data_IF_723874244262
#
_entry.id   IF_723874244262
#
_cell.length_a   1.000
_cell.length_b   1.000
_cell.length_c   1.000
_cell.angle_alpha   90.00
_cell.angle_beta   90.00
_cell.angle_gamma   90.00
#
_symmetry.space_group_name_H-M   'P 1'
#
loop_
_entity.id
_entity.type
_entity.pdbx_description
1 polymer ?
#
# COMPACT_ATOMS: atom_id res chain seq x y z
N UNK A 1 71.92 -32.86 2.04
CA UNK A 1 70.50 -32.78 1.98
C UNK A 1 70.45 -32.99 3.22
N UNK A 2 69.45 -32.06 3.87
CA UNK A 2 68.05 -31.75 3.94
C UNK A 2 67.73 -30.31 3.79
N UNK A 3 66.67 -30.14 2.97
CA UNK A 3 66.25 -28.87 2.64
C UNK A 3 64.99 -28.83 3.57
N UNK A 4 65.03 -27.14 4.08
CA UNK A 4 64.32 -26.79 4.95
C UNK A 4 63.27 -25.52 4.13
N UNK A 5 61.96 -26.30 3.53
CA UNK A 5 61.25 -24.95 3.09
C UNK A 5 60.40 -24.13 4.27
N UNK A 6 60.56 -23.18 3.88
CA UNK A 6 59.87 -21.72 4.89
C UNK A 6 58.44 -21.75 4.03
N UNK A 7 57.69 -21.97 4.75
CA UNK A 7 56.38 -21.90 4.01
C UNK A 7 55.63 -20.20 4.46
N UNK A 8 55.84 -19.24 3.77
CA UNK A 8 55.56 -17.93 3.76
C UNK A 8 53.84 -17.83 3.58
N UNK A 9 53.07 -18.12 4.77
CA UNK A 9 51.46 -17.45 4.57
C UNK A 9 51.19 -15.91 4.77
N UNK A 10 50.44 -15.65 3.29
CA UNK A 10 50.48 -14.26 3.23
C UNK A 10 48.76 -14.36 3.68
N UNK A 11 48.49 -14.07 5.20
CA UNK A 11 47.16 -13.51 5.56
C UNK A 11 46.73 -12.45 4.47
N UNK A 12 45.29 -12.32 3.78
CA UNK A 12 45.06 -11.15 2.78
C UNK A 12 43.79 -10.95 4.35
N UNK A 13 43.95 -9.62 4.48
CA UNK A 13 42.91 -9.38 5.89
C UNK A 13 42.18 -8.44 5.58
N UNK A 14 40.99 -9.35 4.94
CA UNK A 14 39.72 -8.39 4.39
C UNK A 14 39.57 -7.47 5.20
N UNK A 15 39.41 -6.21 5.43
CA UNK A 15 38.96 -5.46 6.33
C UNK A 15 37.61 -5.02 5.59
N UNK A 16 36.41 -5.52 6.02
CA UNK A 16 35.25 -5.38 5.91
C UNK A 16 34.59 -3.39 5.83
N UNK A 17 35.03 -3.00 5.73
CA UNK A 17 34.66 -1.47 6.07
C UNK A 17 32.80 -1.13 6.60
N UNK A 18 32.52 -1.78 7.54
CA UNK A 18 31.15 -1.27 8.07
C UNK A 18 30.80 -0.23 7.84
N UNK A 19 30.38 0.24 6.75
CA UNK A 19 29.63 1.75 6.73
C UNK A 19 28.72 1.86 8.15
N UNK A 20 28.87 3.01 8.72
CA UNK A 20 28.26 3.45 9.71
C UNK A 20 26.91 3.69 9.11
N UNK A 21 25.73 3.11 9.81
CA UNK A 21 24.49 3.13 9.42
C UNK A 21 23.95 4.71 8.97
N UNK A 22 23.13 5.18 7.98
CA UNK A 22 22.84 6.66 7.30
C UNK A 22 22.28 7.16 8.69
N UNK A 23 22.56 8.50 9.30
CA UNK A 23 21.66 8.79 10.09
C UNK A 23 20.20 8.97 9.65
N UNK A 24 19.23 8.14 10.25
CA UNK A 24 18.02 7.99 10.31
C UNK A 24 17.42 9.90 9.16
N UNK A 25 16.45 9.55 8.44
CA UNK A 25 16.01 10.94 7.80
C UNK A 25 15.16 11.50 9.02
N UNK A 26 15.49 12.80 9.07
CA UNK A 26 14.84 13.73 9.83
C UNK A 26 13.58 13.38 9.71
N UNK A 27 12.57 13.55 8.57
CA UNK A 27 10.96 13.10 8.84
C UNK A 27 10.68 11.85 9.26
N UNK A 28 11.44 10.68 9.56
CA UNK A 28 11.42 9.87 10.33
C UNK A 28 10.53 9.91 11.47
N UNK A 29 10.27 11.29 12.62
CA UNK A 29 9.90 11.65 13.61
C UNK A 29 8.39 11.79 13.09
N UNK A 30 7.96 12.04 11.41
CA UNK A 30 6.46 12.51 11.43
C UNK A 30 5.65 11.19 11.32
N UNK A 31 6.62 9.86 11.14
CA UNK A 31 6.09 8.24 11.31
C UNK A 31 6.53 8.00 12.45
N UNK A 32 6.57 8.62 14.22
CA UNK A 32 6.67 8.46 15.27
C UNK A 32 5.36 7.41 15.53
N UNK A 33 5.48 6.35 15.96
CA UNK A 33 4.15 4.66 16.03
C UNK A 33 3.92 5.06 17.60
N UNK A 34 5.21 5.69 18.53
CA UNK A 34 4.86 5.96 19.84
C UNK A 34 3.89 6.57 20.22
N UNK A 35 3.52 7.77 19.52
CA UNK A 35 2.19 8.79 19.92
C UNK A 35 1.42 8.71 19.07
N UNK A 36 0.10 9.48 19.20
CA UNK A 36 -0.96 9.92 18.26
C UNK A 36 -0.45 11.62 17.35
N UNK A 37 0.14 11.69 16.23
CA UNK A 37 0.21 12.97 15.92
C UNK A 37 -1.11 13.96 15.83
N UNK A 38 -0.51 14.94 15.91
CA UNK A 38 -1.89 16.14 15.12
C UNK A 38 -1.38 16.90 14.02
N UNK A 39 -2.36 16.97 13.21
CA UNK A 39 -2.40 17.73 11.84
C UNK A 39 -3.27 18.67 11.87
N UNK A 40 -3.51 19.53 11.56
CA UNK A 40 -4.22 20.90 11.47
C UNK A 40 -3.89 21.85 9.84
N UNK A 41 -4.78 21.23 9.24
CA UNK A 41 -5.06 21.43 7.72
C UNK A 41 -5.98 23.04 7.47
N UNK A 42 -5.41 23.93 7.09
CA UNK A 42 -5.74 25.66 7.10
C UNK A 42 -5.94 25.60 5.37
N UNK A 43 -7.29 25.90 4.91
CA UNK A 43 -7.41 26.69 3.54
C UNK A 43 -8.47 27.87 3.26
N UNK A 44 -8.15 28.46 2.72
CA UNK A 44 -9.27 29.20 2.19
C UNK A 44 -10.75 28.83 2.38
N UNK A 45 -11.82 29.38 2.58
CA UNK A 45 -13.19 28.93 2.00
C UNK A 45 -13.53 28.81 0.66
N UNK A 46 -13.16 29.26 -0.15
CA UNK A 46 -13.26 29.17 -1.48
C UNK A 46 -12.47 28.26 -2.00
N UNK A 47 -11.54 27.79 -1.42
CA UNK A 47 -10.44 26.30 -2.18
C UNK A 47 -11.15 25.35 -1.25
N UNK A 48 -11.64 25.47 -0.19
CA UNK A 48 -12.73 23.83 0.42
C UNK A 48 -13.83 23.88 -0.28
N UNK A 49 -14.47 24.90 -1.04
CA UNK A 49 -15.78 24.51 -1.61
C UNK A 49 -14.93 23.69 -2.69
N UNK A 50 -13.75 24.42 -3.73
CA UNK A 50 -13.35 23.91 -4.44
C UNK A 50 -12.80 22.55 -4.34
N UNK A 51 -12.40 21.99 -3.33
CA UNK A 51 -11.69 20.77 -3.15
C UNK A 51 -13.01 19.85 -3.08
N UNK A 52 -13.99 20.39 -2.43
CA UNK A 52 -15.86 19.85 -2.81
C UNK A 52 -16.06 19.20 -3.70
N UNK A 53 -15.90 20.20 -4.92
CA UNK A 53 -16.48 19.98 -6.43
C UNK A 53 -15.51 19.62 -6.74
N UNK A 54 -14.30 19.82 -6.62
CA UNK A 54 -12.92 19.20 -7.56
C UNK A 54 -12.23 18.17 -7.03
N UNK A 55 -12.17 17.31 -6.17
CA UNK A 55 -11.19 16.37 -4.91
C UNK A 55 -10.12 16.37 -5.76
N UNK A 56 -9.84 16.40 -6.54
CA UNK A 56 -8.40 15.84 -6.63
C UNK A 56 -7.45 16.79 -7.69
N UNK A 57 -7.70 18.16 -7.77
CA UNK A 57 -7.25 19.85 -7.70
C UNK A 57 -6.60 19.94 -6.66
N UNK A 58 -5.30 20.54 -6.64
CA UNK A 58 -4.80 20.73 -5.18
C UNK A 58 -5.50 22.40 -5.46
N UNK A 59 -5.49 22.57 -4.09
CA UNK A 59 -5.47 24.16 -3.40
C UNK A 59 -4.02 24.78 -2.75
N UNK A 60 -4.23 25.69 -2.65
CA UNK A 60 -3.24 26.59 -1.80
C UNK A 60 -3.64 26.60 -0.16
N UNK A 61 -2.69 25.94 0.66
CA UNK A 61 -2.98 26.34 1.81
C UNK A 61 -1.88 26.06 2.92
N UNK A 62 -1.64 26.11 4.42
CA UNK A 62 -1.13 25.84 5.33
C UNK A 62 -1.28 24.64 6.68
N UNK A 63 -0.54 24.05 6.92
CA UNK A 63 -0.31 22.56 7.77
C UNK A 63 0.42 22.98 8.75
N UNK A 64 -0.13 22.67 10.16
CA UNK A 64 0.26 22.62 11.12
C UNK A 64 0.57 21.14 11.98
N UNK A 65 1.70 20.39 11.76
CA UNK A 65 2.08 19.02 12.10
C UNK A 65 3.07 19.45 13.24
N UNK A 66 2.18 19.06 14.76
CA UNK A 66 2.47 18.44 15.90
C UNK A 66 3.11 19.91 16.39
N UNK A 67 2.71 21.22 15.90
CA UNK A 67 3.11 22.62 16.39
C UNK A 67 3.66 23.19 15.64
N UNK A 68 4.77 22.46 14.55
CA UNK A 68 5.25 22.84 13.39
C UNK A 68 4.40 23.21 11.95
N UNK A 69 4.32 24.37 12.23
CA UNK A 69 3.17 25.21 10.90
C UNK A 69 4.43 25.69 9.96
N UNK A 70 3.37 25.12 8.45
CA UNK A 70 4.53 25.57 7.35
C UNK A 70 2.84 25.85 5.97
N UNK A 71 3.28 27.03 5.72
CA UNK A 71 2.71 27.78 4.61
C UNK A 71 2.78 27.41 3.11
N UNK A 72 2.09 27.93 2.34
CA UNK A 72 2.54 27.38 0.62
C UNK A 72 2.48 25.83 0.14
N UNK A 73 1.53 25.37 1.19
CA UNK A 73 1.16 23.81 0.77
C UNK A 73 0.05 23.19 0.01
N UNK A 74 0.34 22.42 -0.51
CA UNK A 74 -0.47 21.60 -1.87
C UNK A 74 -1.63 20.48 -0.96
N UNK A 75 -2.71 21.02 -0.75
CA UNK A 75 -3.95 20.12 -0.22
C UNK A 75 -5.04 19.79 -1.08
N UNK A 76 -5.15 18.32 -1.86
CA UNK A 76 -6.23 17.65 -1.99
C UNK A 76 -6.71 16.64 -1.13
N UNK A 77 -8.03 16.38 -1.68
CA UNK A 77 -8.50 14.92 -1.65
C UNK A 77 -7.75 13.94 -2.46
N UNK A 78 -7.79 12.40 -2.08
CA UNK A 78 -7.43 11.49 -2.36
C UNK A 78 -8.04 10.36 -2.75
N UNK A 79 -7.57 9.04 -3.30
CA UNK A 79 -8.47 7.82 -3.43
C UNK A 79 -9.61 7.91 -5.03
N UNK A 80 -9.88 6.69 -5.05
CA UNK A 80 -10.80 6.39 -6.20
C UNK A 80 -12.42 6.04 -5.22
N UNK A 81 -12.50 4.75 -4.84
CA UNK A 81 -14.16 3.93 -4.07
C UNK A 81 -13.85 5.43 -2.74
N UNK A 82 -12.81 5.79 -1.90
CA UNK A 82 -12.74 6.22 -0.47
C UNK A 82 -13.26 7.84 -0.67
N UNK A 83 -13.11 8.64 -2.09
CA UNK A 83 -13.37 9.40 -2.29
C UNK A 83 -14.59 10.12 -2.69
N UNK A 84 -15.59 8.78 -2.64
CA UNK A 84 -16.57 8.55 -3.41
C UNK A 84 -17.57 8.37 -2.26
N UNK A 85 -16.79 8.02 -0.69
CA UNK A 85 -18.21 7.82 0.52
C UNK A 85 -19.30 9.30 0.67
N UNK A 86 -20.22 8.62 1.59
CA UNK A 86 -20.89 9.43 1.73
C UNK A 86 -20.60 10.33 2.79
N UNK A 87 -19.38 9.97 3.89
CA UNK A 87 -18.84 10.64 5.24
C UNK A 87 -17.60 11.71 4.57
N UNK A 88 -18.16 13.12 5.32
CA UNK A 88 -16.88 14.26 5.41
C UNK A 88 -15.77 13.69 5.35
N UNK A 89 -15.53 12.73 6.28
CA UNK A 89 -14.14 12.42 6.41
C UNK A 89 -13.31 11.63 4.92
N UNK A 90 -12.87 12.33 4.44
CA UNK A 90 -12.25 12.14 3.13
C UNK A 90 -10.38 12.23 3.26
N UNK A 91 -10.05 11.47 2.54
CA UNK A 91 -8.45 11.25 2.46
C UNK A 91 -7.79 12.54 1.83
N UNK A 92 -6.49 12.95 2.63
CA UNK A 92 -5.87 14.00 1.63
C UNK A 92 -4.68 13.59 1.37
N UNK A 93 -3.92 14.43 0.55
CA UNK A 93 -2.69 14.57 0.37
C UNK A 93 -2.22 16.20 0.58
N UNK A 94 -0.80 16.25 0.82
CA UNK A 94 -0.23 17.02 0.96
C UNK A 94 0.79 17.21 1.11
N UNK A 95 0.97 18.09 -0.48
CA UNK A 95 2.17 18.62 -1.28
C UNK A 95 2.94 19.31 -0.24
N UNK A 96 3.87 19.14 -0.04
CA UNK A 96 5.00 20.32 0.64
C UNK A 96 5.64 21.02 -0.77
N UNK A 97 5.85 20.05 -1.40
CA UNK A 97 6.72 20.79 -2.65
C UNK A 97 5.56 21.18 -3.89
N UNK A 98 4.51 21.57 -3.65
CA UNK A 98 3.41 21.41 -4.44
C UNK A 98 3.78 22.50 -5.50
N UNK A 99 4.18 24.16 -4.50
CA UNK A 99 4.07 25.15 -5.21
C UNK A 99 5.62 25.95 -5.43
N UNK A 100 6.19 25.31 -4.28
CA UNK A 100 7.91 25.38 -4.61
C UNK A 100 8.89 23.89 -4.49
N UNK A 101 9.47 23.70 -5.49
CA UNK A 101 9.80 22.51 -5.83
C UNK A 101 11.48 22.15 -5.09
N UNK A 102 11.58 23.38 -3.85
CA UNK A 102 12.62 23.23 -2.97
C UNK A 102 11.87 22.74 -1.66
N UNK A 103 10.86 23.42 -1.59
CA UNK A 103 10.72 23.41 -0.20
C UNK A 103 10.29 21.97 0.22
N UNK A 104 10.25 21.48 1.37
CA UNK A 104 10.42 19.98 2.14
C UNK A 104 9.47 20.21 3.77
N UNK A 105 9.25 19.31 4.06
CA UNK A 105 8.87 19.32 5.78
C UNK A 105 9.56 18.15 6.16
N UNK A 106 11.02 18.26 6.76
CA UNK A 106 11.71 16.93 7.74
C UNK A 106 12.64 16.14 6.14
N UNK A 107 12.76 16.72 5.43
CA UNK A 107 13.11 15.83 3.89
C UNK A 107 11.61 15.49 2.98
N UNK A 108 10.73 15.77 3.75
CA UNK A 108 9.47 14.92 2.27
C UNK A 108 8.83 15.87 1.81
N UNK A 109 8.30 15.64 0.45
CA UNK A 109 7.80 16.17 -0.65
C UNK A 109 6.10 16.06 -0.29
N UNK A 110 5.97 15.20 0.28
CA UNK A 110 4.79 14.71 0.09
C UNK A 110 4.03 13.87 1.24
N UNK A 111 3.10 13.86 1.97
CA UNK A 111 1.84 13.06 3.06
C UNK A 111 1.21 12.79 2.47
N UNK A 112 0.27 11.40 2.86
CA UNK A 112 -0.83 11.22 2.54
C UNK A 112 -1.58 11.16 3.97
N UNK A 113 -2.57 11.04 3.84
CA UNK A 113 -3.42 10.98 5.23
C UNK A 113 -4.64 10.22 4.55
N UNK A 114 -4.73 9.40 4.94
CA UNK A 114 -5.77 7.96 4.81
C UNK A 114 -6.75 8.00 6.08
N UNK A 115 -8.13 8.01 5.51
CA UNK A 115 -8.98 8.26 6.63
C UNK A 115 -9.58 6.84 7.02
N UNK A 116 -8.65 6.11 7.15
CA UNK A 116 -9.27 4.25 7.72
C UNK A 116 -10.38 4.02 6.84
N UNK A 117 -11.15 4.01 5.48
CA UNK A 117 -12.11 3.50 4.60
C UNK A 117 -11.76 2.10 4.69
N UNK A 118 -13.40 1.33 5.21
CA UNK A 118 -13.63 -0.09 5.08
C UNK A 118 -12.69 -0.62 6.11
N UNK A 119 -12.54 0.03 7.62
CA UNK A 119 -11.33 -0.62 8.22
C UNK A 119 -12.30 -0.41 9.54
N UNK A 120 -12.60 -1.53 10.11
CA UNK A 120 -13.58 -0.51 11.65
C UNK A 120 -12.89 0.05 12.83
N UNK A 121 -11.37 -1.06 12.49
CA UNK A 121 -10.16 -1.36 13.85
C UNK A 121 -9.53 -0.08 13.47
N UNK A 122 -9.33 0.95 12.06
CA UNK A 122 -8.63 1.70 11.88
C UNK A 122 -6.58 1.33 11.61
N UNK A 123 -6.73 -0.22 12.42
CA UNK A 123 -5.56 -0.43 12.41
C UNK A 123 -5.06 -1.52 11.07
N UNK A 124 -5.69 -1.82 10.45
CA UNK A 124 -5.22 -2.51 9.13
C UNK A 124 -3.77 -1.95 8.35
N UNK A 125 -4.22 -1.27 7.72
CA UNK A 125 -3.19 -0.56 6.97
C UNK A 125 -2.02 -0.40 8.03
N UNK A 126 -1.66 0.07 8.85
CA UNK A 126 -0.56 0.63 9.96
C UNK A 126 0.13 -0.99 10.00
N UNK A 127 -0.84 -1.76 10.83
CA UNK A 127 -0.28 -3.22 10.50
C UNK A 127 0.56 -3.99 9.20
N UNK A 128 -0.43 -3.99 8.22
CA UNK A 128 -0.04 -4.39 6.81
C UNK A 128 1.36 -3.71 6.36
N UNK A 129 1.27 -2.46 6.39
CA UNK A 129 2.76 -1.57 6.38
C UNK A 129 4.18 -2.14 7.03
N UNK A 130 3.92 -1.68 8.70
CA UNK A 130 4.53 -2.65 9.35
C UNK A 130 5.50 -3.87 9.41
N UNK A 131 4.44 -5.05 8.53
CA UNK A 131 4.58 -6.30 8.16
C UNK A 131 5.78 -6.30 7.42
N UNK A 132 5.29 -5.50 6.14
CA UNK A 132 5.89 -5.54 5.45
C UNK A 132 7.51 -5.37 5.56
N UNK A 133 7.85 -4.26 6.17
CA UNK A 133 8.87 -3.67 6.64
C UNK A 133 9.85 -4.44 7.26
N UNK A 134 9.16 -5.13 8.34
CA UNK A 134 9.61 -6.23 9.15
C UNK A 134 10.81 -7.20 8.53
N UNK A 135 9.84 -7.60 7.45
CA UNK A 135 10.73 -8.48 6.30
C UNK A 135 11.62 -8.21 5.52
N UNK A 136 12.05 -6.86 5.32
CA UNK A 136 12.68 -5.93 4.66
C UNK A 136 12.41 -5.40 3.23
N UNK A 137 10.68 -5.43 2.72
CA UNK A 137 10.28 -4.59 1.62
C UNK A 137 10.76 -3.48 1.92
N UNK A 138 10.70 -2.75 1.00
CA UNK A 138 10.48 -1.20 0.70
C UNK A 138 9.44 -0.60 0.67
N UNK A 139 8.93 -0.41 2.06
CA UNK A 139 7.15 -0.41 1.64
C UNK A 139 7.42 1.28 2.61
N UNK A 140 6.24 1.49 2.89
CA UNK A 140 5.63 2.73 3.30
C UNK A 140 5.97 2.92 4.50
N UNK A 141 6.17 3.97 5.53
CA UNK A 141 6.36 3.83 6.84
C UNK A 141 5.10 4.37 7.06
N UNK A 142 3.71 3.95 8.41
CA UNK A 142 2.74 4.56 8.93
C UNK A 142 2.65 5.14 9.87
N UNK A 143 1.99 6.05 10.42
CA UNK A 143 1.82 6.12 11.81
C UNK A 143 0.18 6.71 12.39
N UNK A 144 -0.13 7.09 12.93
CA UNK A 144 -1.47 7.82 13.40
C UNK A 144 -1.56 9.25 13.41
N UNK A 145 -2.86 10.18 13.28
CA UNK A 145 -2.94 11.70 13.63
C UNK A 145 -3.80 11.68 13.82
N UNK A 146 -4.56 12.64 14.66
CA UNK A 146 -6.00 13.53 14.47
C UNK A 146 -5.93 14.82 13.61
N UNK A 147 -6.90 14.87 12.67
CA UNK A 147 -6.87 15.89 11.64
C UNK A 147 -7.62 16.71 11.87
N UNK A 148 -7.53 18.03 11.95
CA UNK A 148 -8.37 19.07 12.26
C UNK A 148 -8.08 19.75 11.04
N UNK A 149 -9.41 20.76 10.39
CA UNK A 149 -9.68 21.51 9.20
C UNK A 149 -10.35 23.23 9.84
N UNK A 150 -9.84 23.66 9.24
CA UNK A 150 -10.13 25.11 9.36
C UNK A 150 -10.61 25.67 7.82
N UNK A 151 -11.62 26.24 7.07
CA UNK A 151 -11.53 26.53 6.19
C UNK A 151 -12.27 28.31 6.34
N UNK A 152 -11.05 28.85 6.02
CA UNK A 152 -11.15 30.50 6.38
C UNK A 152 -12.25 31.45 6.19
N UNK A 153 -13.35 31.68 7.21
CA UNK A 153 -14.58 32.56 6.73
C UNK A 153 -15.43 31.08 6.15
N UNK A 154 -15.48 29.96 5.89
CA UNK A 154 -16.73 28.72 6.14
C UNK A 154 -16.57 27.84 7.10
N UNK A 155 -15.55 27.91 7.88
CA UNK A 155 -15.56 26.33 8.70
C UNK A 155 -14.68 27.16 9.53
N UNK A 156 -14.90 26.81 11.22
CA UNK A 156 -13.85 27.15 12.46
C UNK A 156 -12.99 25.73 12.27
N UNK A 157 -12.41 25.74 13.44
CA UNK A 157 -11.37 24.73 13.42
C UNK A 157 -12.64 23.51 13.46
N UNK A 158 -12.15 22.34 13.17
CA UNK A 158 -13.18 21.23 13.08
C UNK A 158 -12.15 19.82 13.12
N UNK A 159 -12.57 19.50 14.17
CA UNK A 159 -12.06 17.84 13.98
C UNK A 159 -12.79 16.61 13.13
N UNK A 160 -11.89 16.07 12.25
CA UNK A 160 -12.06 14.85 11.02
C UNK A 160 -11.73 13.71 11.96
N UNK A 161 -11.05 13.48 12.87
CA UNK A 161 -11.26 12.32 13.44
C UNK A 161 -9.37 11.69 13.31
N UNK A 162 -9.39 10.46 13.31
CA UNK A 162 -8.14 9.57 13.16
C UNK A 162 -7.86 9.40 11.89
N UNK A 163 -6.64 9.54 11.39
CA UNK A 163 -6.25 8.98 10.11
C UNK A 163 -4.76 8.12 10.57
N UNK A 164 -4.67 7.48 9.32
CA UNK A 164 -3.34 6.88 9.00
C UNK A 164 -2.31 7.96 8.27
N UNK A 165 -1.06 8.10 9.13
CA UNK A 165 -0.36 8.97 7.76
C UNK A 165 0.57 8.06 7.15
N UNK A 166 0.83 7.97 6.07
CA UNK A 166 1.18 7.28 4.89
C UNK A 166 2.72 7.80 4.07
N UNK A 167 3.83 7.41 4.21
CA UNK A 167 5.08 7.96 3.63
C UNK A 167 4.20 8.09 2.73
N UNK A 168 4.76 9.00 1.22
CA UNK A 168 4.85 8.71 0.23
C UNK A 168 5.46 8.43 -1.20
N UNK A 169 5.13 7.09 -2.00
CA UNK A 169 6.32 6.34 -2.42
C UNK A 169 6.25 7.52 -3.79
N UNK A 170 7.91 8.76 -3.73
CA UNK A 170 8.22 9.50 -4.76
C UNK A 170 9.85 9.48 -4.37
N UNK A 171 9.98 10.26 -5.35
CA UNK A 171 11.59 10.34 -5.00
C UNK A 171 12.32 10.58 -3.82
N UNK A 172 11.95 11.22 -2.67
CA UNK A 172 12.64 10.83 -1.53
C UNK A 172 12.44 9.66 -0.70
N UNK A 173 11.25 8.62 -1.42
CA UNK A 173 11.41 7.52 -0.86
C UNK A 173 12.56 6.70 -1.32
N UNK A 174 12.58 6.80 -2.88
CA UNK A 174 13.78 6.24 -4.20
C UNK A 174 14.78 6.47 -3.15
N UNK A 175 15.36 8.01 -3.03
CA UNK A 175 16.79 8.35 -1.92
C UNK A 175 16.81 7.74 -0.60
N UNK A 176 16.06 6.93 0.21
CA UNK A 176 16.09 6.84 1.49
C UNK A 176 16.83 5.29 1.25
N UNK A 177 15.42 4.45 -0.03
CA UNK A 177 15.75 2.89 0.27
C UNK A 177 16.71 2.39 -0.62
N UNK A 178 17.05 3.38 -2.11
CA UNK A 178 17.28 2.91 -3.11
C UNK A 178 19.16 3.21 -3.07
N UNK A 179 18.90 4.87 -2.69
CA UNK A 179 20.10 5.31 -2.53
C UNK A 179 19.86 6.16 -3.87
N UNK A 180 18.80 6.80 -4.62
CA UNK A 180 19.01 7.56 -6.05
C UNK A 180 17.45 7.40 -6.89
N UNK A 181 16.90 7.97 -7.46
CA UNK A 181 15.81 8.24 -8.16
C UNK A 181 15.99 8.05 -9.15
N UNK A 182 17.05 8.30 -9.92
CA UNK A 182 17.53 7.99 -11.55
C UNK A 182 16.58 6.69 -12.41
N UNK A 183 15.97 6.12 -11.50
CA UNK A 183 15.54 4.81 -12.14
C UNK A 183 13.70 5.28 -12.40
N UNK A 184 13.21 4.57 -13.23
CA UNK A 184 11.53 4.92 -13.73
C UNK A 184 10.88 4.15 -12.67
N UNK A 185 9.94 4.98 -11.71
CA UNK A 185 8.52 4.64 -11.19
C UNK A 185 7.70 4.77 -11.16
N UNK A 186 6.81 3.55 -11.66
CA UNK A 186 5.39 3.36 -12.10
C UNK A 186 4.63 2.87 -11.09
N UNK A 187 3.10 3.35 -10.97
CA UNK A 187 2.34 3.25 -10.11
C UNK A 187 1.13 2.51 -11.42
N UNK A 188 1.04 1.27 -10.75
CA UNK A 188 0.21 0.38 -11.25
C UNK A 188 -1.48 0.26 -10.68
N UNK A 189 -2.29 1.19 -12.05
CA UNK A 189 -3.60 0.66 -11.38
C UNK A 189 -4.86 -0.09 -12.74
N UNK A 190 -5.94 -0.14 -12.52
CA UNK A 190 -6.75 -0.91 -13.10
C UNK A 190 -6.68 -1.69 -14.41
N UNK A 191 -5.66 -2.69 -14.18
CA UNK A 191 -5.16 -3.76 -14.75
C UNK A 191 -5.33 -5.39 -14.27
N UNK A 192 -6.35 -5.94 -14.10
CA UNK A 192 -6.54 -7.54 -13.61
C UNK A 192 -5.23 -8.14 -13.91
N UNK A 193 -4.46 -8.28 -14.93
CA UNK A 193 -2.96 -9.11 -15.38
C UNK A 193 -2.44 -8.08 -16.24
N UNK A 194 -1.50 -6.99 -15.82
CA UNK A 194 -0.67 -6.71 -16.63
C UNK A 194 0.43 -7.25 -17.75
N UNK A 195 0.29 -8.40 -17.19
CA UNK A 195 1.58 -8.86 -18.04
C UNK A 195 0.59 -10.72 -18.52
N UNK A 196 -0.31 -10.76 -18.53
CA UNK A 196 -1.01 -11.79 -19.40
C UNK A 196 -0.46 -11.48 -20.90
N UNK A 197 -0.32 -10.22 -21.27
CA UNK A 197 0.02 -9.95 -22.60
C UNK A 197 1.47 -8.26 -22.75
N UNK A 198 1.96 -8.66 -23.93
CA UNK A 198 2.78 -7.31 -23.74
C UNK A 198 2.52 -6.48 -25.03
N UNK A 199 1.19 -5.91 -24.01
CA UNK A 199 0.49 -4.45 -24.71
C UNK A 199 1.28 -3.48 -24.83
N UNK A 200 1.60 -2.45 -26.04
CA UNK A 200 2.13 -1.37 -25.23
C UNK A 200 1.24 -0.43 -25.27
N UNK A 201 0.01 -0.46 -25.82
CA UNK A 201 -0.86 0.44 -25.68
C UNK A 201 -1.46 0.33 -24.21
N UNK A 202 -1.57 -0.98 -23.54
CA UNK A 202 -1.63 -0.52 -21.83
C UNK A 202 -0.74 0.22 -21.26
N UNK A 203 0.61 -0.26 -21.80
CA UNK A 203 1.76 0.87 -20.72
C UNK A 203 1.44 1.72 -21.31
N UNK A 204 1.40 1.77 -22.50
CA UNK A 204 1.69 3.42 -22.62
C UNK A 204 0.07 4.48 -22.05
N UNK A 205 -1.06 3.68 -21.60
CA UNK A 205 -1.88 4.37 -20.81
C UNK A 205 -1.46 4.56 -19.22
N UNK A 206 -1.62 5.78 -18.94
CA UNK A 206 -1.58 6.61 -17.71
C UNK A 206 -2.12 6.50 -16.74
N UNK A 207 -3.23 5.83 -16.88
CA UNK A 207 -4.95 5.49 -16.13
C UNK A 207 -4.12 4.25 -15.79
N UNK A 208 -3.67 3.67 -15.91
CA UNK A 208 -2.91 1.72 -15.52
C UNK A 208 -1.62 1.69 -15.04
N UNK A 209 -0.76 2.80 -15.58
CA UNK A 209 0.59 2.78 -15.44
C UNK A 209 1.33 4.18 -15.68
N UNK A 210 0.97 4.57 -14.46
CA UNK A 210 1.12 5.81 -14.35
C UNK A 210 2.58 6.55 -14.08
N UNK A 211 3.69 6.57 -15.11
CA UNK A 211 5.40 7.15 -14.65
C UNK A 211 5.01 8.18 -13.59
N UNK A 212 5.99 7.96 -12.03
CA UNK A 212 5.95 9.10 -11.28
C UNK A 212 7.97 9.86 -10.99
N UNK A 213 8.15 9.32 -11.87
CA UNK A 213 9.82 9.55 -12.00
C UNK A 213 10.43 9.99 -13.23
N UNK A 214 10.94 11.11 -14.02
CA UNK A 214 11.13 10.89 -15.56
C UNK A 214 10.31 10.92 -16.29
N UNK A 215 9.50 11.57 -15.35
CA UNK A 215 7.80 12.16 -16.45
C UNK A 215 8.43 12.68 -17.72
N UNK A 216 8.71 14.06 -18.00
CA UNK A 216 9.19 14.21 -18.84
C UNK A 216 9.51 13.39 -20.24
N UNK A 217 10.86 12.57 -19.84
CA UNK A 217 11.59 12.10 -20.88
C UNK A 217 10.10 10.55 -21.07
N UNK A 218 9.59 10.14 -20.27
CA UNK A 218 8.38 9.27 -20.13
C UNK A 218 9.14 8.00 -20.90
N UNK A 219 10.74 7.42 -20.65
CA UNK A 219 10.91 6.29 -21.30
C UNK A 219 10.42 5.04 -21.03
N UNK A 220 9.70 4.39 -21.57
CA UNK A 220 9.09 3.00 -20.97
C UNK A 220 9.75 1.92 -21.37
N UNK A 221 10.66 1.66 -22.30
CA UNK A 221 10.97 1.30 -23.29
C UNK A 221 11.53 -0.60 -22.51
N UNK A 222 11.98 0.02 -21.31
CA UNK A 222 12.60 -1.16 -20.34
C UNK A 222 11.36 -1.83 -19.71
N UNK A 223 10.35 -1.27 -19.22
CA UNK A 223 9.08 -1.93 -18.83
C UNK A 223 8.28 -2.31 -19.94
N UNK A 224 7.83 -2.20 -21.49
CA UNK A 224 7.94 -2.84 -22.26
C UNK A 224 8.59 -4.10 -22.56
N UNK A 225 10.04 -3.85 -22.14
CA UNK A 225 10.85 -5.76 -22.42
C UNK A 225 10.52 -6.44 -21.33
N UNK A 226 10.60 -5.45 -19.92
CA UNK A 226 9.93 -6.36 -18.83
C UNK A 226 8.54 -6.96 -18.90
N UNK A 227 7.75 -7.00 -19.41
CA UNK A 227 6.36 -7.11 -20.03
C UNK A 227 6.67 -8.29 -20.96
N UNK A 228 7.31 -8.50 -22.02
CA UNK A 228 7.27 -9.49 -22.80
C UNK A 228 7.96 -10.25 -22.25
N UNK A 229 8.64 -10.05 -21.90
CA UNK A 229 9.60 -11.40 -21.22
C UNK A 229 8.65 -12.12 -20.09
N UNK A 230 7.68 -11.38 -19.39
CA UNK A 230 7.00 -12.33 -18.76
C UNK A 230 6.03 -12.88 -19.65
N UNK A 231 5.08 -12.01 -20.81
CA UNK A 231 4.89 -12.88 -21.48
C UNK A 231 5.26 -14.03 -22.35
N UNK A 232 6.35 -13.84 -23.08
CA UNK A 232 7.18 -15.07 -23.38
C UNK A 232 6.84 -16.35 -22.57
N UNK A 233 6.75 -16.29 -21.71
CA UNK A 233 7.01 -17.55 -20.35
C UNK A 233 7.79 -18.53 -20.25
N UNK A 234 9.03 -18.07 -21.28
CA UNK A 234 10.33 -18.58 -21.41
C UNK A 234 11.59 -17.77 -20.71
N UNK A 235 11.55 -16.61 -20.60
CA UNK A 235 13.03 -15.45 -20.34
C UNK A 235 13.25 -15.89 -18.60
N UNK A 236 14.48 -15.79 -18.09
CA UNK A 236 14.67 -15.67 -16.90
C UNK A 236 13.91 -14.73 -15.84
N UNK A 237 13.25 -15.06 -15.18
CA UNK A 237 12.63 -14.14 -14.19
C UNK A 237 13.63 -13.18 -13.39
N UNK A 238 14.91 -14.32 -12.92
CA UNK A 238 16.41 -13.41 -12.38
C UNK A 238 16.50 -12.26 -12.73
N UNK A 239 16.59 -12.50 -14.74
CA UNK A 239 17.39 -11.36 -15.26
C UNK A 239 16.58 -10.14 -14.85
N UNK A 240 14.75 -9.83 -14.48
CA UNK A 240 13.74 -9.00 -14.99
C UNK A 240 13.92 -8.50 -13.41
N UNK A 241 13.60 -9.52 -12.44
CA UNK A 241 12.87 -8.99 -10.81
C UNK A 241 13.71 -9.29 -9.77
N UNK A 242 13.57 -8.36 -9.14
CA UNK A 242 13.99 -8.51 -7.49
C UNK A 242 13.21 -9.90 -7.16
N UNK A 243 13.62 -10.73 -7.30
CA UNK A 243 12.81 -12.55 -6.65
C UNK A 243 12.94 -12.50 -5.37
N UNK A 244 13.96 -11.98 -4.71
CA UNK A 244 13.72 -12.49 -2.84
C UNK A 244 13.24 -11.33 -2.46
N UNK A 245 12.90 -9.94 -3.05
CA UNK A 245 11.82 -8.97 -2.57
C UNK A 245 10.22 -9.66 -3.07
N UNK A 246 10.40 -9.93 -4.18
CA UNK A 246 8.56 -10.69 -4.66
C UNK A 246 8.56 -11.50 -3.88
N UNK A 247 9.17 -12.73 -3.60
CA UNK A 247 9.20 -13.91 -2.29
C UNK A 247 8.19 -13.28 -0.97
N UNK A 248 8.82 -12.32 -0.87
CA UNK A 248 8.62 -11.62 0.95
C UNK A 248 7.11 -11.14 0.32
N UNK A 249 7.03 -10.84 -0.74
CA UNK A 249 5.77 -10.22 -0.92
C UNK A 249 4.62 -10.15 -1.00
N UNK A 250 5.07 -11.37 -1.97
CA UNK A 250 3.68 -12.37 -2.19
C UNK A 250 3.60 -13.43 -0.99
N UNK A 251 4.73 -13.29 0.17
CA UNK A 251 4.43 -14.00 1.57
C UNK A 251 3.30 -13.42 2.35
N UNK A 252 3.91 -11.93 2.46
CA UNK A 252 2.69 -11.03 3.13
C UNK A 252 1.89 -11.01 2.45
N UNK A 253 1.50 -10.96 1.25
CA UNK A 253 0.05 -10.78 0.50
C UNK A 253 -0.52 -12.03 0.57
N UNK A 254 0.12 -13.20 0.70
CA UNK A 254 -0.86 -14.06 0.84
C UNK A 254 -1.50 -14.57 2.54
N UNK A 255 -0.15 -14.28 3.51
CA UNK A 255 -0.26 -13.92 4.72
C UNK A 255 -1.71 -13.46 5.01
N UNK A 256 -1.87 -11.91 4.44
CA UNK A 256 -2.80 -10.73 4.55
C UNK A 256 -3.76 -11.24 4.15
N UNK A 257 -4.17 -12.22 2.89
CA UNK A 257 -4.98 -12.15 1.72
C UNK A 257 -5.45 -10.54 1.46
N UNK A 258 -4.53 -9.85 1.03
CA UNK A 258 -4.37 -8.60 0.76
C UNK A 258 -4.72 -8.61 -0.87
N UNK A 259 -6.02 -8.55 -0.89
CA UNK A 259 -6.48 -8.99 -2.39
C UNK A 259 -6.99 -7.66 -2.68
N UNK A 260 -6.65 -6.56 -2.66
CA UNK A 260 -6.99 -5.23 -3.12
C UNK A 260 -4.99 -5.17 -3.52
N UNK A 261 -4.77 -5.49 -4.30
CA UNK A 261 -3.46 -6.12 -4.95
C UNK A 261 -2.89 -6.46 -5.97
N UNK A 262 -1.79 -6.52 -6.63
CA UNK A 262 -1.14 -7.44 -7.82
C UNK A 262 -2.05 -8.85 -7.50
N UNK A 263 -1.81 -9.32 -6.36
CA UNK A 263 -2.47 -10.87 -6.28
C UNK A 263 -3.65 -10.95 -6.76
N UNK A 264 -4.09 -10.00 -6.17
CA UNK A 264 -6.35 -10.09 -6.50
C UNK A 264 -6.52 -9.31 -8.03
N UNK A 265 -6.71 -8.27 -7.09
CA UNK A 265 -7.45 -7.15 -8.50
C UNK A 265 -6.79 -6.56 -9.40
N UNK A 266 -5.26 -6.73 -9.11
CA UNK A 266 -4.34 -6.54 -9.92
C UNK A 266 -3.85 -4.47 -9.78
N UNK A 267 -4.49 -4.23 -8.76
CA UNK A 267 -3.90 -2.82 -8.59
C UNK A 267 -3.31 -2.50 -7.51
N UNK A 268 -2.83 -1.26 -6.84
CA UNK A 268 -2.17 -0.97 -5.96
C UNK A 268 -0.86 -1.28 -5.79
N UNK A 269 -0.08 -1.06 -6.17
CA UNK A 269 1.60 -1.46 -6.04
C UNK A 269 2.08 -0.15 -7.18
N UNK A 270 3.31 -0.17 -6.60
CA UNK A 270 4.63 0.46 -7.58
C UNK A 270 5.57 -0.67 -8.27
N UNK A 271 6.34 -0.33 -9.44
CA UNK A 271 6.93 -1.17 -10.24
C UNK A 271 8.70 -0.11 -9.90
N UNK A 272 9.64 -0.47 -9.52
CA UNK A 272 10.82 0.53 -9.70
C UNK A 272 11.63 -0.02 -10.47
N UNK A 273 12.27 0.21 -11.72
CA UNK A 273 12.90 0.08 -12.57
C UNK A 273 14.42 0.45 -11.54
N UNK A 274 15.36 -0.28 -10.54
CA UNK A 274 16.24 0.23 -10.44
C UNK A 274 17.72 -0.51 -10.63
N UNK A 275 18.58 1.20 -11.13
CA UNK A 275 19.50 1.01 -12.42
C UNK A 275 20.27 0.36 -11.39
N UNK A 276 20.39 0.41 -10.77
CA UNK A 276 21.26 0.08 -9.39
C UNK A 276 21.81 -1.64 -9.84
N UNK A 277 20.73 -2.34 -9.55
CA UNK A 277 20.35 -3.87 -9.83
C UNK A 277 19.91 -3.95 -11.06
N UNK A 278 19.73 -3.48 -12.01
CA UNK A 278 19.20 -3.60 -13.42
C UNK A 278 17.92 -3.94 -13.29
N UNK A 279 16.99 -4.52 -11.96
CA UNK A 279 15.95 -5.14 -11.79
C UNK A 279 14.44 -4.53 -11.58
N UNK A 280 13.66 -4.72 -11.47
CA UNK A 280 12.30 -4.05 -11.46
C UNK A 280 12.05 -4.69 -9.99
N UNK A 281 12.15 -3.74 -8.99
CA UNK A 281 11.21 -4.06 -7.78
C UNK A 281 9.94 -3.48 -7.65
N UNK A 282 9.61 -4.55 -6.41
CA UNK A 282 7.69 -4.06 -6.43
C UNK A 282 7.66 -3.68 -5.17
N UNK A 283 6.91 -2.36 -4.92
CA UNK A 283 6.69 -1.65 -4.09
C UNK A 283 5.33 -1.65 -3.33
N UNK A 284 4.17 -2.12 -2.30
CA UNK A 284 3.18 -2.52 -2.25
C UNK A 284 2.59 -1.05 -1.51
N UNK A 285 1.32 -0.92 -2.03
CA UNK A 285 0.74 0.32 -1.98
C UNK A 285 -0.50 0.42 -1.52
N UNK A 286 -1.10 0.94 -0.84
CA UNK A 286 -3.09 1.46 -0.20
C UNK A 286 -3.56 0.20 0.65
N UNK A 287 -3.02 -0.25 1.65
CA UNK A 287 -2.78 -1.48 2.48
C UNK A 287 -4.27 -1.70 3.59
N UNK A 288 -5.08 -0.74 3.26
CA UNK A 288 -5.92 -0.97 4.55
C UNK A 288 -6.90 -1.88 4.12
N UNK A 289 -7.35 -2.48 3.12
CA UNK A 289 -8.20 -3.40 2.90
C UNK A 289 -7.26 -4.96 2.98
N UNK A 290 -6.39 -4.97 3.78
CA UNK A 290 -5.29 -6.55 3.98
C UNK A 290 -6.32 -7.13 4.97
N UNK A 291 -5.66 -7.87 5.30
CA UNK A 291 -6.70 -8.94 6.54
C UNK A 291 -7.79 -9.38 6.19
N UNK A 292 -8.00 -9.99 4.77
CA UNK A 292 -8.89 -10.61 4.46
C UNK A 292 -10.26 -9.15 3.94
N UNK A 293 -10.06 -8.36 4.48
CA UNK A 293 -10.67 -7.05 4.18
C UNK A 293 -11.32 -6.97 2.82
N UNK A 294 -10.76 -6.85 2.20
CA UNK A 294 -11.38 -6.93 0.52
C UNK A 294 -11.89 -8.15 0.05
N UNK A 295 -13.15 -8.85 0.28
CA UNK A 295 -13.59 -10.27 -0.53
C UNK A 295 -13.81 -9.94 -1.67
N UNK A 296 -13.13 -11.32 -2.22
CA UNK A 296 -13.51 -12.00 -3.52
C UNK A 296 -13.99 -13.64 -3.15
N UNK A 297 -15.51 -13.54 -3.45
CA UNK A 297 -16.11 -14.55 -2.76
C UNK A 297 -16.91 -15.08 -1.45
N UNK A 298 -16.81 -16.58 -0.73
CA UNK A 298 -17.12 -16.63 0.60
C UNK A 298 -15.84 -16.10 1.45
N UNK A 299 -16.41 -15.95 2.20
CA UNK A 299 -15.34 -15.32 3.66
C UNK A 299 -14.32 -16.65 4.14
N UNK A 300 -14.96 -17.90 4.11
CA UNK A 300 -14.34 -18.96 4.38
C UNK A 300 -12.89 -19.41 3.14
N UNK A 301 -13.43 -19.33 2.00
CA UNK A 301 -11.84 -19.49 1.33
C UNK A 301 -11.24 -18.56 1.42
N UNK A 302 -11.27 -17.24 1.92
CA UNK A 302 -10.31 -16.33 2.25
C UNK A 302 -9.56 -16.86 3.16
N UNK A 303 -9.57 -17.47 4.29
CA UNK A 303 -9.08 -17.57 5.27
C UNK A 303 -8.39 -19.55 4.73
N UNK A 304 -9.17 -20.07 4.09
CA UNK A 304 -8.53 -21.17 2.99
C UNK A 304 -7.52 -21.14 2.14
N UNK A 305 -7.33 -19.77 1.57
CA UNK A 305 -6.55 -19.11 0.41
C UNK A 305 -5.06 -20.18 0.03
N UNK A 306 -5.24 -20.71 -1.10
CA UNK A 306 -4.48 -21.55 -1.39
C UNK A 306 -3.22 -20.84 -1.67
N UNK A 307 -1.97 -21.50 -0.77
CA UNK A 307 -0.58 -20.96 -0.80
C UNK A 307 -0.16 -21.41 -1.90
N UNK A 308 -0.29 -22.56 -2.94
CA UNK A 308 0.39 -23.25 -3.82
C UNK A 308 -0.27 -22.02 -5.38
N UNK A 309 -1.17 -21.47 -4.76
CA UNK A 309 -1.58 -20.21 -6.10
C UNK A 309 -2.19 -19.21 -5.45
N UNK A 310 -1.02 -18.16 -4.50
CA UNK A 310 -2.09 -17.27 -4.37
C UNK A 310 -1.91 -16.16 -5.19
N UNK A 311 -3.07 -16.10 -5.94
CA UNK A 311 -3.72 -15.25 -6.71
C UNK A 311 -4.94 -15.48 -7.19
N UNK A 312 -5.82 -14.30 -7.46
CA UNK A 312 -7.03 -14.66 -8.47
C UNK A 312 -7.40 -14.58 -9.82
N UNK A 313 -7.86 -15.33 -10.65
CA UNK A 313 -7.80 -15.30 -12.21
C UNK A 313 -6.93 -15.70 -12.32
N UNK A 314 -6.19 -14.73 -13.21
CA UNK A 314 -4.72 -14.91 -14.07
C UNK A 314 -3.83 -13.98 -13.77
N UNK A 315 -2.44 -13.87 -13.34
CA UNK A 315 -1.53 -13.32 -12.84
C UNK A 315 -0.24 -14.17 -13.21
N UNK A 316 0.13 -13.80 -14.58
CA UNK A 316 1.01 -14.52 -15.36
C UNK A 316 2.31 -14.00 -14.48
N UNK A 317 3.01 -13.16 -13.81
CA UNK A 317 4.06 -12.99 -13.34
C UNK A 317 3.95 -13.95 -12.17
N UNK A 318 3.47 -13.80 -10.89
CA UNK A 318 2.96 -14.94 -9.83
C UNK A 318 2.95 -16.54 -10.36
N UNK A 319 2.35 -16.68 -11.30
CA UNK A 319 2.05 -18.54 -12.18
C UNK A 319 3.86 -18.21 -12.45
N UNK A 320 4.13 -17.86 -13.08
CA UNK A 320 5.72 -18.23 -13.85
C UNK A 320 6.56 -18.47 -12.44
N UNK A 321 6.71 -17.11 -11.67
CA UNK A 321 6.70 -17.18 -10.10
C UNK A 321 6.87 -18.42 -9.45
N UNK A 322 5.58 -18.87 -9.12
CA UNK A 322 5.71 -20.18 -8.27
C UNK A 322 5.66 -21.17 -9.08
N UNK A 323 5.59 -21.21 -10.78
CA UNK A 323 5.82 -22.83 -11.25
C UNK A 323 7.21 -22.81 -11.30
N UNK A 324 8.39 -21.84 -11.36
CA UNK A 324 9.99 -22.21 -10.97
C UNK A 324 10.08 -22.79 -9.40
N UNK A 325 10.36 -24.09 -9.42
CA UNK A 325 10.86 -24.88 -8.44
C UNK A 325 11.77 -24.00 -6.78
N UNK A 326 12.48 -23.26 -7.78
CA UNK A 326 13.53 -22.51 -6.43
C UNK A 326 12.97 -21.39 -6.34
N UNK A 327 12.28 -20.57 -7.09
CA UNK A 327 11.27 -19.44 -6.59
C UNK A 327 9.79 -19.27 -5.76
N UNK A 328 9.24 -20.59 -6.03
CA UNK A 328 8.07 -21.37 -5.52
C UNK A 328 9.00 -21.77 -3.88
N UNK A 329 10.03 -21.79 -3.66
CA UNK A 329 10.95 -22.38 -2.99
C UNK A 329 11.07 -21.41 -1.72
N UNK A 330 11.65 -20.25 -2.42
CA UNK A 330 11.95 -19.01 -1.35
C UNK A 330 10.60 -18.33 -1.15
N UNK A 331 9.31 -18.32 -1.59
CA UNK A 331 8.21 -17.80 -1.31
C UNK A 331 7.96 -18.30 0.06
N UNK A 332 7.74 -20.05 -0.50
CA UNK A 332 6.85 -20.75 0.82
C UNK A 332 7.80 -20.77 1.59
N UNK A 333 9.48 -20.60 1.81
CA UNK A 333 10.18 -20.36 2.84
C UNK A 333 9.82 -19.28 3.49
N UNK A 334 9.67 -18.27 2.86
CA UNK A 334 9.81 -16.49 3.59
C UNK A 334 7.95 -16.36 4.26
N UNK A 335 7.10 -17.05 3.56
CA UNK A 335 5.51 -17.71 4.38
C UNK A 335 5.89 -18.41 5.90
N UNK A 336 6.71 -19.19 5.34
CA UNK A 336 6.72 -20.13 6.56
C UNK A 336 7.53 -19.04 7.93
N UNK A 337 8.18 -18.63 7.31
CA UNK A 337 8.97 -17.54 8.75
C UNK A 337 8.22 -16.66 9.47
N UNK A 338 7.35 -15.75 8.48
CA UNK A 338 6.90 -14.68 8.49
C UNK A 338 5.43 -15.32 9.21
N UNK A 339 4.73 -16.12 9.32
CA UNK A 339 3.83 -16.76 9.95
C UNK A 339 4.69 -17.50 11.28
N UNK A 340 5.83 -17.54 11.49
CA UNK A 340 7.28 -18.41 12.91
C UNK A 340 7.26 -16.94 13.71
N UNK A 341 7.27 -16.08 12.95
CA UNK A 341 7.77 -14.79 13.16
C UNK A 341 6.83 -13.50 13.58
N UNK A 342 6.66 -12.41 12.62
CA UNK A 342 6.22 -11.40 12.57
C UNK A 342 4.49 -11.18 12.18
N UNK A 343 4.28 -12.77 12.03
CA UNK A 343 2.78 -12.80 12.04
C UNK A 343 2.08 -13.95 13.00
N UNK A 344 3.17 -14.10 13.93
CA UNK A 344 2.79 -15.10 14.37
C UNK A 344 1.93 -14.55 15.70
N UNK A 345 0.30 -15.43 16.15
CA UNK A 345 -0.51 -15.11 16.46
C UNK A 345 0.17 -14.14 17.97
N UNK A 346 0.85 -14.38 18.58
CA UNK A 346 1.31 -13.84 19.87
C UNK A 346 1.91 -12.70 19.40
N UNK A 347 2.85 -12.75 18.61
CA UNK A 347 3.04 -11.37 17.95
C UNK A 347 2.31 -10.39 17.88
N UNK A 348 1.44 -10.62 17.06
CA UNK A 348 0.07 -10.13 16.29
C UNK A 348 -0.26 -9.44 17.09
N UNK A 349 -0.96 -10.23 17.70
CA UNK A 349 -1.80 -10.08 19.37
C UNK A 349 -1.18 -8.72 20.17
N UNK A 350 -0.39 -8.79 20.74
CA UNK A 350 0.62 -8.04 21.19
C UNK A 350 0.83 -6.37 20.48
N UNK A 351 1.52 -6.25 19.08
CA UNK A 351 1.25 -5.62 18.00
C UNK A 351 -0.26 -5.11 17.73
N UNK A 352 -1.33 -5.71 17.89
CA UNK A 352 -2.64 -4.98 17.88
C UNK A 352 -2.70 -4.05 19.38
N UNK A 353 -2.82 -5.18 20.34
CA UNK A 353 -3.36 -4.50 21.55
C UNK A 353 -2.22 -3.22 22.24
N UNK A 354 -1.24 -3.18 21.59
CA UNK A 354 -0.31 -1.68 21.25
C UNK A 354 -1.28 -0.56 20.72
N UNK A 355 -1.25 -1.02 19.65
CA UNK A 355 -1.86 0.19 18.34
C UNK A 355 -3.01 0.35 18.91
N UNK A 356 -4.63 -0.41 19.30
CA UNK A 356 -5.50 0.11 19.77
C UNK A 356 -5.21 0.55 21.24
N UNK A 357 -4.45 0.08 22.36
CA UNK A 357 -4.29 1.13 23.49
C UNK A 357 -3.62 2.58 23.07
N UNK A 358 -2.78 2.46 21.96
CA UNK A 358 -2.08 4.40 21.18
C UNK A 358 -3.67 5.28 20.54
N UNK A 359 -3.99 4.44 19.88
CA UNK A 359 -5.46 5.20 18.91
C UNK A 359 -6.43 5.12 19.82
N UNK A 360 -7.41 4.16 20.55
CA UNK A 360 -8.37 3.78 21.11
C UNK A 360 -9.07 5.52 21.45
N UNK A 361 -8.27 5.87 22.68
CA UNK A 361 -9.24 7.28 22.80
C UNK A 361 -9.10 8.42 21.81
N UNK A 362 -8.40 8.71 21.03
CA UNK A 362 -8.53 9.38 19.73
C UNK A 362 -9.75 8.81 18.69
N UNK A 363 -10.24 7.58 18.36
CA UNK A 363 -10.83 6.80 17.68
C UNK A 363 -11.94 6.84 18.30
N UNK A 364 -12.30 6.79 19.62
CA UNK A 364 -13.54 6.60 20.25
C UNK A 364 -13.87 8.31 20.21
N UNK A 365 -13.22 9.54 20.23
CA UNK A 365 -13.87 10.94 20.08
C UNK A 365 -13.74 11.15 18.78
N UNK A 366 -13.79 10.11 17.87
CA UNK A 366 -13.85 10.82 16.14
C UNK A 366 -15.26 10.35 15.69
N UNK A 367 -16.05 11.30 15.45
CA UNK A 367 -17.42 11.28 14.97
C UNK A 367 -17.68 10.97 13.54
N UNK A 368 -16.68 10.88 12.66
CA UNK A 368 -16.37 10.94 11.35
C UNK A 368 -16.49 9.79 10.89
N UNK A 369 -15.92 8.77 11.39
CA UNK A 369 -15.67 7.29 11.10
C UNK A 369 -16.85 6.18 10.43
N UNK A 370 -16.42 5.78 9.50
CA UNK A 370 -17.51 4.81 9.04
C UNK A 370 -17.97 3.54 10.37
N UNK A 371 -17.33 3.20 10.79
CA UNK A 371 -17.63 2.39 11.96
C UNK A 371 -18.00 3.05 13.72
N UNK A 372 -18.66 2.72 13.87
CA UNK A 372 -19.60 3.27 15.59
C UNK A 372 -18.15 2.55 16.33
N UNK A 373 -17.76 2.63 17.23
CA UNK A 373 -16.89 2.62 18.37
C UNK A 373 -17.24 1.32 19.03
N UNK A 374 -18.38 1.10 19.12
CA UNK A 374 -18.41 -0.41 19.31
C UNK A 374 -17.95 -1.50 18.63
N UNK A 375 -17.57 -0.88 17.27
CA UNK A 375 -17.22 -2.10 16.21
C UNK A 375 -15.85 -2.29 16.29
N UNK A 376 -15.22 -0.60 16.63
CA UNK A 376 -13.46 -0.98 16.64
C UNK A 376 -13.08 -1.94 17.47
N UNK A 377 -14.53 -2.29 18.93
CA UNK A 377 -13.67 -3.07 19.99
C UNK A 377 -14.17 -4.49 19.36
N UNK A 378 -14.79 -4.63 18.99
CA UNK A 378 -15.15 -6.16 18.58
C UNK A 378 -14.38 -6.45 17.35
N UNK A 379 -14.45 -5.89 16.82
CA UNK A 379 -12.95 -6.03 15.38
C UNK A 379 -11.74 -6.68 15.77
N UNK A 380 -11.60 -6.10 16.91
CA UNK A 380 -10.15 -6.71 17.43
C UNK A 380 -10.15 -8.11 17.52
N UNK A 381 -11.48 -8.64 18.28
CA UNK A 381 -11.33 -10.44 18.68
C UNK A 381 -12.81 -10.81 18.42
N UNK A 382 -13.22 -10.46 17.24
CA UNK A 382 -14.73 -10.63 16.60
C UNK A 382 -14.90 -10.88 15.18
N UNK A 383 -15.74 -10.98 14.81
CA UNK A 383 -15.78 -11.18 13.31
C UNK A 383 -17.43 -10.25 13.12
N UNK A 384 -17.52 -9.43 12.27
CA UNK A 384 -18.59 -8.57 12.06
C UNK A 384 -19.18 -8.91 11.25
N UNK A 385 -20.24 -8.67 10.90
CA UNK A 385 -21.35 -8.79 9.66
C UNK A 385 -20.77 -7.39 8.51
N UNK A 386 -20.50 -8.47 7.48
CA UNK A 386 -20.07 -7.28 6.50
C UNK A 386 -21.57 -6.38 6.41
N UNK A 387 -22.28 -6.94 5.71
CA UNK A 387 -23.41 -5.84 5.34
C UNK A 387 -23.27 -4.14 4.90
N UNK A 388 -22.49 -3.42 5.95
CA UNK A 388 -22.53 -2.48 5.56
C UNK A 388 -21.35 -1.68 4.62
N UNK A 389 -20.49 -2.31 3.87
CA UNK A 389 -20.14 -2.29 2.91
C UNK A 389 -20.32 -2.98 0.98
N UNK A 390 -21.52 -3.44 1.32
CA UNK A 390 -22.11 -4.14 0.03
C UNK A 390 -22.22 -5.30 -0.10
N UNK A 391 -23.03 -6.12 -0.96
CA UNK A 391 -23.38 -7.66 -1.06
C UNK A 391 -22.69 -7.99 -1.28
N UNK A 392 -21.60 -7.78 -1.79
CA UNK A 392 -20.09 -8.62 -1.97
C UNK A 392 -19.56 -8.72 -0.42
N UNK A 393 -19.52 -8.40 0.51
CA UNK A 393 -18.74 -8.76 1.65
C UNK A 393 -19.54 -9.13 2.67
N UNK A 394 -19.69 -10.24 3.08
CA UNK A 394 -20.36 -11.23 3.69
C UNK A 394 -20.20 -10.79 5.60
N UNK A 395 -18.95 -10.52 5.71
CA UNK A 395 -18.11 -10.51 7.06
C UNK A 395 -16.83 -9.86 6.54
N UNK A 396 -16.76 -8.84 8.26
CA UNK A 396 -15.43 -8.77 8.62
C UNK A 396 -14.71 -9.18 9.37
N UNK A 397 -13.27 -9.85 8.94
CA UNK A 397 -12.74 -10.65 9.92
C UNK A 397 -12.12 -9.83 11.60
N UNK A 398 -12.20 -10.07 12.25
CA UNK A 398 -11.92 -9.87 13.75
C UNK A 398 -10.04 -9.71 13.38
N UNK A 399 -9.28 -8.82 13.81
CA UNK A 399 -7.81 -9.20 13.50
C UNK A 399 -7.47 -10.47 14.10
N UNK A 400 -7.33 -10.70 15.32
CA UNK A 400 -6.32 -11.39 16.27
C UNK A 400 -7.07 -12.91 15.18
N UNK A 401 -8.77 -12.97 15.72
CA UNK A 401 -9.23 -14.37 15.17
C UNK A 401 -8.98 -14.38 13.59
N UNK A 402 -8.88 -13.60 12.92
CA UNK A 402 -7.99 -13.69 11.61
C UNK A 402 -6.83 -14.42 11.43
N UNK A 403 -5.61 -13.73 12.25
CA UNK A 403 -4.42 -13.89 12.50
C UNK A 403 -4.15 -15.39 12.33
N UNK A 404 -4.87 -15.54 13.69
CA UNK A 404 -4.97 -17.22 14.42
C UNK A 404 -5.03 -18.22 13.04
N UNK A 405 -6.21 -18.13 12.97
CA UNK A 405 -7.42 -19.07 11.58
C UNK A 405 -6.64 -19.03 10.60
N UNK A 406 -5.68 -18.12 9.88
CA UNK A 406 -4.94 -18.15 8.70
C UNK A 406 -3.34 -18.38 8.73
N UNK A 407 -3.05 -18.16 10.41
CA UNK A 407 -1.69 -18.92 10.21
C UNK A 407 -1.52 -20.41 10.54
N UNK A 408 -2.72 -21.24 10.98
CA UNK A 408 -2.90 -22.34 11.21
C UNK A 408 -3.81 -22.86 10.23
N UNK A 409 -4.11 -22.02 9.02
CA UNK A 409 -4.56 -22.77 7.93
C UNK A 409 -3.30 -22.51 6.76
N UNK A 410 -2.36 -21.69 6.43
CA UNK A 410 -0.79 -22.26 6.04
C UNK A 410 -0.17 -22.81 6.57
N UNK A 411 0.57 -23.23 8.45
CA UNK A 411 0.69 -24.14 8.49
C UNK A 411 0.17 -25.29 8.27
N UNK A 412 -1.00 -25.99 8.36
CA UNK A 412 -1.50 -26.97 8.06
C UNK A 412 -1.26 -27.61 6.20
N UNK A 413 -1.13 -26.09 5.37
CA UNK A 413 -1.36 -26.36 3.78
C UNK A 413 0.39 -26.72 3.38
N UNK A 414 1.41 -25.78 4.32
CA UNK A 414 2.57 -26.42 4.36
C UNK A 414 3.73 -28.15 5.15
N UNK A 415 2.42 -28.34 5.63
CA UNK A 415 2.46 -29.87 6.17
C UNK A 415 1.80 -30.94 5.52
N UNK A 416 1.29 -30.49 4.41
CA UNK A 416 0.06 -31.72 3.38
C UNK A 416 -0.79 -31.75 4.54
N UNK A 417 -1.48 -31.30 5.62
CA UNK A 417 -2.56 -31.56 6.49
C UNK A 417 -3.54 -31.06 5.96
N UNK A 418 -3.48 -29.99 5.34
CA UNK A 418 -5.22 -29.38 4.65
C UNK A 418 -4.80 -29.10 3.55
N UNK A 419 -5.84 -28.86 2.35
CA UNK A 419 -5.54 -28.30 1.22
C UNK A 419 -6.32 -26.84 1.20
N UNK A 420 -5.82 -25.54 0.43
CA UNK A 420 -5.95 -24.66 -0.07
C UNK A 420 -7.45 -24.08 -1.07
N UNK A 421 -7.93 -23.38 -1.20
CA UNK A 421 -9.49 -23.11 -1.84
C UNK A 421 -8.42 -22.04 -2.58
N UNK A 422 -8.93 -21.99 -4.15
CA UNK A 422 -8.54 -21.10 -4.72
C UNK A 422 -9.67 -20.47 -5.31
N UNK A 423 -9.31 -18.82 -5.25
CA UNK A 423 -10.59 -18.08 -5.37
C UNK A 423 -10.45 -17.33 -6.87
N UNK A 424 -11.82 -17.64 -7.40
CA UNK A 424 -12.30 -17.54 -8.31
C UNK A 424 -12.19 -16.07 -8.72
N UNK A 425 -12.23 -15.55 -9.84
CA UNK A 425 -12.66 -14.13 -10.02
C UNK A 425 -14.08 -13.84 -10.49
N UNK A 426 -14.49 -13.73 -9.40
CA UNK A 426 -16.16 -12.94 -9.47
C UNK A 426 -16.02 -11.47 -9.75
N UNK A 427 -16.07 -10.86 -11.33
CA UNK A 427 -16.39 -9.56 -11.89
C UNK A 427 -17.12 -8.73 -10.68
N UNK A 428 -16.75 -7.18 -10.47
CA UNK A 428 -17.09 -6.46 -11.53
C UNK A 428 -15.66 -5.82 -11.46
N UNK A 429 -14.73 -5.61 -13.28
CA UNK A 429 -13.83 -5.21 -13.45
C UNK A 429 -14.08 -3.24 -12.94
N UNK A 430 -13.22 -2.35 -13.08
CA UNK A 430 -13.16 -1.46 -12.65
C UNK A 430 -13.82 -0.63 -13.46
N UNK A 431 -14.96 -0.24 -12.81
CA UNK A 431 -15.90 0.22 -13.40
C UNK A 431 -17.37 1.13 -12.34
N UNK A 432 -16.46 1.51 -11.30
CA UNK A 432 -17.21 2.76 -10.60
C UNK A 432 -16.81 4.73 -10.97
N UNK A 433 -16.05 4.27 -12.25
CA UNK A 433 -15.78 5.68 -12.48
C UNK A 433 -17.36 6.50 -12.26
N UNK A 434 -16.82 7.81 -11.69
CA UNK A 434 -18.12 8.92 -11.87
C UNK A 434 -19.09 8.91 -13.68
N UNK A 435 -20.39 8.73 -13.66
CA UNK A 435 -20.46 8.78 -14.86
C UNK A 435 -20.14 10.32 -15.50
N UNK A 436 -19.85 10.31 -16.60
CA UNK A 436 -18.88 11.42 -17.09
C UNK A 436 -19.84 12.51 -17.18
N UNK A 437 -19.37 13.39 -16.35
CA UNK A 437 -19.77 14.51 -16.96
C UNK A 437 -19.27 15.33 -18.20
N UNK A 438 -19.28 14.90 -19.48
CA UNK A 438 -19.20 15.96 -20.32
C UNK A 438 -20.69 16.27 -20.86
N UNK A 439 -20.29 17.81 -21.32
CA UNK A 439 -20.96 19.35 -21.28
C UNK A 439 -22.57 19.13 -22.02
N UNK A 440 -23.73 19.52 -21.73
CA UNK A 440 -24.87 20.09 -22.13
C UNK A 440 -25.61 19.66 -22.93
N UNK A 441 -26.20 18.63 -22.82
CA UNK A 441 -27.68 18.25 -23.20
C UNK A 441 -28.54 18.87 -22.88
N UNK A 442 -29.42 19.90 -23.61
CA UNK A 442 -30.26 20.48 -23.52
C UNK A 442 -31.43 19.63 -23.40
N UNK A 443 -32.72 20.27 -22.45
CA UNK A 443 -33.72 20.12 -22.12
C UNK A 443 -34.48 19.89 -23.29
N UNK A 444 -35.16 18.74 -23.60
CA UNK A 444 -35.89 18.47 -24.82
C UNK A 444 -37.65 19.77 -24.39
N UNK A 445 -37.73 20.22 -25.71
CA UNK A 445 -38.75 21.08 -25.99
C UNK A 445 -40.02 20.66 -25.80
N UNK A 446 -41.17 21.38 -25.14
CA UNK A 446 -42.45 21.11 -25.05
C UNK A 446 -43.02 19.95 -26.61
N UNK A 447 -43.95 19.56 -26.70
CA UNK A 447 -44.73 18.53 -27.53
C UNK A 447 -45.33 19.70 -28.44
N UNK A 448 -45.14 19.78 -29.65
CA UNK A 448 -46.60 20.64 -30.33
C UNK A 448 -47.57 20.17 -30.42
N UNK A 449 -48.74 21.10 -30.21
CA UNK A 449 -50.42 21.37 -30.59
C UNK A 449 -50.28 20.29 -31.39
#
# INVERSE_FOLDING_TARGET
MPLRLALASFLLACAASAQQPARAPEYEGVFDDKRVHFIHLIVEGEDWEKIGRKPFEWVKGEVEIDGERVGNVGIRQKGNSSAGIRTEKKPFKIGFAKYDKEQRFKGLRTLVLNNGFKDPTLLREKLAYDLHRAIGLPASRAAFAVVTVTARGRMEKREFGVYTIVEHVDETFLDERFGGHEGNLYKIEGMQDLFARADEVRIADEKCVELKTNEKKNDRSRFVRFAAAIADGKSDLTAWLDCDGFAKWLAATSALVNLDSYAGTGHNFYLYDDPKTGKFVLIPWDLNEAFGNFQQGPAAAHLAWDIYAPWVGSKKLIERFVAAPALRQKYLTALRDLCLKEFAPKTMAAKIDLLFKLTKEAASKDTMKEYPTDDLIKALSQDLAGARMGPKQSQIFGLKPFVERRVDSILKQLAGKAKGEKLQGGGPGPGGGPPGGGPGGKPPGPPPK
#
